data_IF_749668325575
#
_entry.id   IF_749668325575
#
_cell.length_a   1.000
_cell.length_b   1.000
_cell.length_c   1.000
_cell.angle_alpha   90.00
_cell.angle_beta   90.00
_cell.angle_gamma   90.00
#
_symmetry.space_group_name_H-M   'P 1'
#
loop_
_entity.id
_entity.type
_entity.pdbx_description
1 polymer ?
#
# COMPACT_ATOMS: atom_id res chain seq x y z
N UNK A 1 -14.08 27.05 14.44
CA UNK A 1 -13.08 26.45 14.03
C UNK A 1 -11.73 26.67 15.18
N UNK A 2 -11.96 27.62 15.59
CA UNK A 2 -10.15 27.86 16.75
C UNK A 2 -10.36 26.73 17.67
N UNK A 3 -11.40 26.41 18.18
CA UNK A 3 -11.21 25.13 19.21
C UNK A 3 -11.13 23.73 18.35
N UNK A 4 -11.77 23.91 16.90
CA UNK A 4 -11.19 22.72 16.53
C UNK A 4 -9.33 22.50 16.01
N UNK A 5 -9.19 23.68 15.43
CA UNK A 5 -8.09 23.50 14.91
C UNK A 5 -7.01 23.10 16.18
N UNK A 6 -7.22 23.65 17.45
CA UNK A 6 -6.15 23.27 18.76
C UNK A 6 -6.37 21.88 19.08
N UNK A 7 -7.86 21.10 18.49
CA UNK A 7 -7.59 19.75 18.70
C UNK A 7 -6.97 19.35 17.64
N UNK A 8 -7.13 19.65 16.65
CA UNK A 8 -6.01 18.72 15.83
C UNK A 8 -4.57 18.96 15.87
N UNK A 9 -4.10 20.27 16.05
CA UNK A 9 -2.90 20.25 16.79
C UNK A 9 -2.59 19.40 17.93
N UNK A 10 -3.10 19.59 19.02
CA UNK A 10 -2.86 18.59 19.94
C UNK A 10 -2.37 17.07 19.47
N UNK A 11 -3.43 16.74 18.65
CA UNK A 11 -3.37 15.39 18.45
C UNK A 11 -2.27 15.10 17.41
N UNK A 12 -2.09 16.20 16.50
CA UNK A 12 -0.20 15.87 15.95
C UNK A 12 0.86 16.03 16.65
N UNK A 13 0.52 16.98 17.45
CA UNK A 13 1.84 17.24 18.49
C UNK A 13 2.12 15.93 19.97
N UNK A 14 0.76 15.23 19.72
CA UNK A 14 0.60 14.57 20.39
C UNK A 14 0.59 12.87 19.80
N UNK A 15 1.37 13.19 18.69
CA UNK A 15 1.23 11.24 18.19
C UNK A 15 0.00 10.04 17.64
N UNK A 16 -0.99 11.12 18.14
CA UNK A 16 -2.47 10.99 17.76
C UNK A 16 -2.61 10.12 16.44
N UNK A 17 -2.89 8.67 16.20
CA UNK A 17 -3.24 8.03 14.92
C UNK A 17 -4.79 8.46 14.51
N UNK A 18 -5.62 8.45 15.37
CA UNK A 18 -7.01 8.54 15.27
C UNK A 18 -7.89 9.77 16.21
N UNK A 19 -8.42 10.34 15.32
CA UNK A 19 -9.66 11.58 16.44
C UNK A 19 -10.77 11.00 16.31
N UNK A 20 -11.48 11.28 17.41
CA UNK A 20 -12.82 10.59 17.33
C UNK A 20 -13.53 11.90 18.63
N UNK A 21 -14.33 12.75 17.73
CA UNK A 21 -15.42 13.87 18.18
C UNK A 21 -16.58 13.04 18.38
N UNK A 22 -17.32 13.18 19.31
CA UNK A 22 -18.86 13.41 19.43
C UNK A 22 -19.23 13.98 20.45
N UNK A 23 -20.65 14.27 20.34
CA UNK A 23 -21.64 15.41 20.81
C UNK A 23 -21.63 14.70 22.54
N UNK A 24 -21.51 15.97 23.21
CA UNK A 24 -21.23 15.53 24.90
C UNK A 24 -20.80 14.30 25.63
N UNK A 25 -19.63 14.05 24.92
CA UNK A 25 -18.87 13.20 24.76
C UNK A 25 -17.46 13.91 24.81
N UNK A 26 -16.38 13.84 25.89
CA UNK A 26 -14.65 14.02 25.91
C UNK A 26 -14.27 13.90 24.61
N UNK A 27 -13.51 14.38 23.82
CA UNK A 27 -12.81 14.18 22.58
C UNK A 27 -12.13 12.93 22.98
N UNK A 28 -11.47 12.51 21.97
CA UNK A 28 -11.02 10.90 22.26
C UNK A 28 -9.54 10.51 21.15
N UNK A 29 -8.38 10.18 21.32
CA UNK A 29 -7.06 10.50 20.61
C UNK A 29 -6.77 8.67 20.73
N UNK A 30 -6.56 8.54 19.28
CA UNK A 30 -5.66 6.92 19.46
C UNK A 30 -4.24 7.43 19.41
N UNK A 31 -3.85 6.82 20.46
CA UNK A 31 -2.12 7.38 21.03
C UNK A 31 -1.60 5.59 21.38
N UNK A 32 -0.68 5.28 20.18
CA UNK A 32 -0.09 3.66 20.45
C UNK A 32 -0.48 3.16 20.97
N UNK A 33 -2.27 3.10 20.14
CA UNK A 33 -3.35 1.78 19.95
C UNK A 33 -4.24 2.42 20.78
N UNK A 34 -3.88 3.11 22.34
CA UNK A 34 -4.63 3.11 23.15
C UNK A 34 -5.93 4.74 22.91
N UNK A 35 -6.70 4.21 23.58
CA UNK A 35 -7.80 5.22 23.05
C UNK A 35 -7.79 6.16 24.60
N UNK A 36 -7.18 7.54 24.46
CA UNK A 36 -7.23 8.45 25.70
C UNK A 36 -8.20 9.65 25.25
N UNK A 37 -8.70 9.76 26.56
CA UNK A 37 -9.22 11.28 27.12
C UNK A 37 -8.97 12.42 26.71
N UNK A 38 -8.99 13.48 26.17
CA UNK A 38 -8.76 14.70 26.29
C UNK A 38 -9.43 15.75 26.85
N UNK A 39 -8.82 16.44 27.74
CA UNK A 39 -9.04 17.64 28.64
C UNK A 39 -9.50 18.54 27.79
N UNK A 40 -10.71 19.03 26.84
CA UNK A 40 -10.62 19.77 26.38
C UNK A 40 -12.60 20.54 26.61
N UNK A 41 -13.21 21.38 26.15
CA UNK A 41 -14.67 21.68 25.81
C UNK A 41 -14.91 20.60 25.31
N UNK A 42 -16.21 19.93 26.20
CA UNK A 42 -16.81 18.95 25.50
C UNK A 42 -17.96 19.57 24.47
N UNK A 43 -18.04 18.59 23.03
CA UNK A 43 -18.38 19.01 21.70
C UNK A 43 -20.08 18.92 22.49
N UNK A 44 -20.29 20.56 21.76
CA UNK A 44 -22.03 20.63 22.02
C UNK A 44 -22.29 20.39 20.12
N UNK A 45 -24.14 20.27 19.93
CA UNK A 45 -24.64 19.82 19.25
C UNK A 45 -24.17 21.10 17.95
N UNK A 46 -24.43 22.11 18.53
CA UNK A 46 -24.32 23.58 17.96
C UNK A 46 -22.60 23.71 17.32
N UNK A 47 -22.01 23.36 18.26
CA UNK A 47 -20.33 23.22 17.45
C UNK A 47 -19.86 22.69 16.67
N UNK A 48 -20.76 21.28 16.63
CA UNK A 48 -20.41 20.39 15.80
C UNK A 48 -21.23 20.46 14.44
N UNK A 49 -22.09 20.80 14.69
CA UNK A 49 -22.61 21.35 13.18
C UNK A 49 -21.76 22.18 12.04
N UNK A 50 -21.75 23.37 13.49
CA UNK A 50 -20.58 24.50 12.32
C UNK A 50 -18.86 23.58 12.14
N UNK A 51 -18.87 22.89 13.07
CA UNK A 51 -17.70 22.59 11.87
C UNK A 51 -17.71 22.10 11.06
N UNK A 52 -18.95 20.41 11.26
CA UNK A 52 -19.06 19.83 9.95
C UNK A 52 -19.45 20.89 8.82
N UNK A 53 -20.08 21.86 8.95
CA UNK A 53 -20.54 22.93 8.19
C UNK A 53 -19.37 23.16 6.83
N UNK A 54 -18.47 23.86 7.81
CA UNK A 54 -17.23 24.47 7.12
C UNK A 54 -16.26 23.32 6.83
N UNK A 55 -16.22 22.21 7.43
CA UNK A 55 -15.00 21.71 6.84
C UNK A 55 -15.35 20.48 5.30
N UNK A 56 -16.75 20.57 5.58
CA UNK A 56 -17.49 19.65 4.62
C UNK A 56 -17.14 20.21 2.81
N UNK A 57 -16.60 19.56 2.05
CA UNK A 57 -16.41 19.93 0.50
C UNK A 57 -18.31 20.20 0.19
N UNK A 58 -18.11 21.42 -0.37
CA UNK A 58 -19.54 21.85 -1.13
C UNK A 58 -20.08 20.91 -1.85
N UNK A 59 -19.62 20.06 -2.74
CA UNK A 59 -19.94 19.00 -3.54
C UNK A 59 -20.63 17.84 -2.72
N UNK A 60 -19.98 17.75 -1.64
CA UNK A 60 -20.06 16.68 -0.30
C UNK A 60 -21.03 16.65 0.27
N UNK A 61 -21.79 18.25 0.37
CA UNK A 61 -23.26 18.58 1.43
C UNK A 61 -24.38 17.52 0.94
N UNK A 62 -24.56 17.78 0.17
CA UNK A 62 -25.71 16.94 -0.50
C UNK A 62 -25.88 15.21 -0.52
N UNK A 63 -24.55 14.84 -0.31
CA UNK A 63 -24.32 13.59 -0.45
C UNK A 63 -24.45 13.69 1.27
N UNK A 64 -23.65 14.23 1.98
CA UNK A 64 -23.58 14.09 3.33
C UNK A 64 -25.54 14.01 4.00
N UNK A 65 -26.56 14.48 3.21
CA UNK A 65 -27.91 15.05 4.02
C UNK A 65 -28.56 13.80 3.55
N UNK A 66 -28.24 13.22 2.26
CA UNK A 66 -28.81 12.04 1.66
C UNK A 66 -28.52 10.69 2.74
N UNK A 67 -26.85 10.39 2.42
CA UNK A 67 -26.52 8.97 3.25
C UNK A 67 -26.45 9.21 4.36
N UNK A 68 -25.98 9.94 5.11
CA UNK A 68 -25.73 10.58 6.41
C UNK A 68 -24.78 9.70 6.89
N UNK A 69 -23.88 9.84 5.55
CA UNK A 69 -22.26 9.91 6.00
C UNK A 69 -21.42 9.93 4.94
N UNK A 70 -20.27 10.41 5.34
CA UNK A 70 -19.07 11.25 3.93
C UNK A 70 -17.95 10.82 4.33
N UNK A 71 -17.25 10.16 3.19
CA UNK A 71 -15.73 10.55 3.41
C UNK A 71 -15.00 11.45 2.68
N UNK A 72 -13.63 12.29 3.01
CA UNK A 72 -13.42 12.92 2.29
C UNK A 72 -11.83 12.91 3.45
N UNK A 73 -11.08 14.27 2.22
CA UNK A 73 -9.97 14.65 2.77
C UNK A 73 -9.90 15.76 3.38
N UNK A 74 -9.29 16.16 4.70
CA UNK A 74 -9.65 17.64 5.37
C UNK A 74 -7.88 18.03 5.28
N UNK A 75 -8.28 19.01 4.72
CA UNK A 75 -5.93 19.97 5.27
C UNK A 75 -5.89 20.85 6.03
N UNK A 76 -5.53 20.90 6.78
CA UNK A 76 -5.01 21.96 7.59
C UNK A 76 -3.75 22.59 7.38
N UNK A 77 -3.59 23.77 7.18
CA UNK A 77 -2.21 25.11 6.74
C UNK A 77 -1.44 24.18 8.19
N UNK A 78 -0.12 23.98 7.90
CA UNK A 78 1.09 24.17 9.09
C UNK A 78 0.66 22.33 10.31
N UNK A 79 -0.89 21.87 9.56
CA UNK A 79 -0.83 20.43 10.63
C UNK A 79 -0.70 19.39 9.94
N UNK A 80 -0.84 19.55 8.48
CA UNK A 80 -1.02 18.50 7.64
C UNK A 80 -2.57 18.05 7.27
N UNK A 81 -2.47 16.72 6.45
CA UNK A 81 -3.47 15.74 5.85
C UNK A 81 -4.43 15.42 6.71
N UNK A 82 -6.11 14.62 6.96
CA UNK A 82 -6.40 14.23 7.87
C UNK A 82 -7.77 13.37 6.60
N UNK A 83 -7.61 12.05 6.88
CA UNK A 83 -9.10 11.14 6.13
C UNK A 83 -9.74 11.56 7.23
N UNK A 84 -10.96 12.04 6.85
CA UNK A 84 -11.86 12.26 7.76
C UNK A 84 -13.21 11.86 7.83
N UNK A 85 -14.10 11.05 8.22
CA UNK A 85 -15.63 10.75 8.20
C UNK A 85 -16.63 10.91 8.97
N UNK A 86 -17.28 11.45 8.62
CA UNK A 86 -18.86 12.31 9.09
C UNK A 86 -19.49 11.66 8.80
N UNK A 87 -20.35 11.13 10.05
CA UNK A 87 -21.49 10.28 9.79
C UNK A 87 -22.42 10.46 11.50
N UNK A 88 -23.22 9.67 11.21
CA UNK A 88 -24.90 10.10 12.16
C UNK A 88 -24.34 9.05 12.70
N UNK A 89 -24.51 9.11 14.15
CA UNK A 89 -25.06 7.93 14.90
C UNK A 89 -25.93 8.20 16.06
N UNK A 90 -27.36 7.18 16.73
CA UNK A 90 -27.92 7.82 17.58
C UNK A 90 -28.70 8.96 17.54
N UNK A 91 -29.01 9.81 15.98
CA UNK A 91 -29.65 10.77 15.67
C UNK A 91 -28.69 11.85 15.77
N UNK A 92 -27.51 11.83 16.28
CA UNK A 92 -26.21 13.00 16.39
C UNK A 92 -25.43 12.63 15.80
N UNK A 93 -24.93 14.12 14.92
CA UNK A 93 -22.97 13.58 14.14
C UNK A 93 -21.85 13.26 15.13
N UNK A 94 -20.99 12.77 14.69
CA UNK A 94 -19.83 11.91 14.85
C UNK A 94 -18.60 12.49 13.64
N UNK A 95 -17.28 12.59 14.36
CA UNK A 95 -16.40 12.95 12.91
C UNK A 95 -15.35 11.67 13.79
N UNK A 96 -14.39 10.57 12.41
CA UNK A 96 -14.03 9.99 12.95
C UNK A 96 -12.39 10.64 11.89
N UNK A 97 -11.39 11.04 12.79
CA UNK A 97 -9.96 11.38 11.71
C UNK A 97 -9.12 10.73 12.01
N UNK A 98 -8.16 10.33 11.04
CA UNK A 98 -6.90 9.85 10.93
C UNK A 98 -5.93 10.89 10.19
N UNK A 99 -4.92 10.96 11.23
CA UNK A 99 -3.85 11.91 10.66
C UNK A 99 -2.80 11.32 9.58
N UNK A 100 -2.89 11.47 8.45
CA UNK A 100 -2.05 11.07 7.08
C UNK A 100 -0.66 11.57 7.30
N UNK A 101 0.16 10.63 7.49
CA UNK A 101 2.06 10.98 7.75
C UNK A 101 2.60 11.47 6.47
N UNK A 102 2.90 12.61 6.96
CA UNK A 102 3.75 13.74 6.24
C UNK A 102 5.35 13.31 5.60
N UNK A 103 5.78 12.44 6.57
CA UNK A 103 7.33 11.65 6.28
C UNK A 103 7.01 10.16 5.94
N UNK A 104 7.59 9.86 4.81
CA UNK A 104 7.93 8.84 4.28
C UNK A 104 9.35 8.21 4.70
N UNK A 105 8.76 6.63 5.32
CA UNK A 105 10.18 5.98 6.31
C UNK A 105 11.25 5.54 5.15
N UNK A 106 12.20 5.55 5.23
CA UNK A 106 13.23 5.80 4.11
C UNK A 106 13.28 4.02 4.66
N UNK A 107 13.77 2.96 3.43
CA UNK A 107 13.93 1.97 2.77
C UNK A 107 14.85 1.51 4.04
N UNK A 108 15.85 1.69 4.56
CA UNK A 108 16.95 1.28 5.94
C UNK A 108 15.65 1.20 6.79
N UNK A 109 15.12 2.38 7.40
CA UNK A 109 14.09 2.01 8.42
C UNK A 109 13.05 1.40 8.36
N UNK A 110 12.49 0.93 7.52
CA UNK A 110 11.17 -0.14 6.99
C UNK A 110 12.62 -1.73 6.61
N UNK A 111 13.56 -1.63 6.77
CA UNK A 111 14.20 -3.02 6.42
C UNK A 111 13.64 -3.50 5.30
N UNK A 112 13.45 -2.52 4.01
CA UNK A 112 13.75 -3.63 2.82
C UNK A 112 14.96 -3.71 2.19
N UNK A 113 14.25 -4.50 1.32
CA UNK A 113 15.79 -5.55 0.32
C UNK A 113 15.91 -4.66 -0.42
N UNK A 114 17.29 -4.25 -1.33
CA UNK A 114 17.81 -3.70 -2.18
C UNK A 114 17.28 -3.82 -3.29
N UNK A 115 16.44 -5.24 -3.81
CA UNK A 115 16.00 -5.81 -4.97
C UNK A 115 14.42 -4.63 -5.27
N UNK A 116 13.66 -4.39 -4.12
CA UNK A 116 12.76 -3.03 -4.20
C UNK A 116 13.11 -2.16 -4.53
N UNK A 117 14.51 -1.70 -4.64
CA UNK A 117 15.19 0.25 -5.18
C UNK A 117 15.08 -0.69 -6.82
N UNK A 118 15.81 -1.74 -7.02
CA UNK A 118 15.78 -2.11 -8.53
C UNK A 118 14.73 -2.16 -9.21
N UNK A 119 13.95 -2.64 -8.86
CA UNK A 119 12.35 -2.58 -9.33
C UNK A 119 11.55 -1.35 -9.45
N UNK A 120 11.74 -0.36 -8.35
CA UNK A 120 11.21 1.04 -8.32
C UNK A 120 12.29 2.04 -9.49
N UNK A 121 13.84 1.32 -9.78
CA UNK A 121 14.38 1.99 -10.95
C UNK A 121 14.29 1.60 -12.48
N UNK A 122 13.17 0.91 -12.24
CA UNK A 122 12.51 0.19 -14.18
C UNK A 122 11.94 1.22 -15.00
N UNK A 123 12.57 1.37 -15.82
CA UNK A 123 12.30 2.00 -17.12
C UNK A 123 10.38 2.18 -17.05
N UNK A 124 10.27 0.95 -17.45
CA UNK A 124 8.95 0.68 -17.61
C UNK A 124 8.37 -0.32 -17.12
N UNK A 125 6.92 -1.10 -17.21
CA UNK A 125 6.69 -2.21 -16.89
C UNK A 125 5.75 -1.72 -15.66
N UNK A 126 4.94 -3.10 -15.26
CA UNK A 126 4.19 -3.32 -14.35
C UNK A 126 5.09 -3.44 -12.41
N UNK A 127 4.97 -2.88 -11.69
CA UNK A 127 5.39 -3.73 -10.12
C UNK A 127 4.43 -3.35 -9.59
N UNK A 128 3.86 -4.70 -8.54
CA UNK A 128 2.78 -4.81 -7.83
C UNK A 128 3.57 -5.48 -6.49
N UNK A 129 2.48 -4.56 -5.37
CA UNK A 129 3.25 -5.00 -4.11
C UNK A 129 1.62 -5.92 -3.38
N UNK A 130 2.00 -6.65 -3.00
CA UNK A 130 0.83 -7.44 -2.48
C UNK A 130 0.56 -7.82 -1.11
N UNK A 131 -0.68 -7.97 -0.44
CA UNK A 131 -0.53 -8.49 0.91
C UNK A 131 -1.91 -8.62 1.54
N UNK A 132 -2.10 -8.68 2.67
CA UNK A 132 -3.22 -8.63 3.75
C UNK A 132 -3.30 -7.09 3.86
N UNK A 133 -4.77 -6.39 4.25
CA UNK A 133 -4.35 -5.53 5.01
C UNK A 133 -3.60 -5.16 5.70
N UNK A 134 -3.28 -3.66 6.22
CA UNK A 134 -2.21 -3.42 7.30
C UNK A 134 -0.91 -4.48 7.10
N UNK A 135 -0.48 -4.85 5.89
CA UNK A 135 0.56 -5.75 5.62
C UNK A 135 1.91 -4.74 5.13
N UNK A 136 1.41 -2.92 4.94
CA UNK A 136 2.50 -2.34 4.75
C UNK A 136 2.44 -1.63 3.29
N UNK A 137 1.97 -2.54 2.62
CA UNK A 137 2.10 -2.33 0.98
C UNK A 137 1.68 -0.66 0.69
N UNK A 138 1.41 0.16 1.14
CA UNK A 138 1.09 1.73 0.94
C UNK A 138 2.55 2.44 1.17
N UNK A 139 3.33 1.93 2.41
CA UNK A 139 4.01 2.20 3.05
C UNK A 139 5.32 1.54 2.33
N UNK A 140 5.39 0.57 1.65
CA UNK A 140 6.20 -0.03 0.39
C UNK A 140 6.53 0.84 -0.92
N UNK A 141 5.19 1.38 -1.30
CA UNK A 141 4.96 2.00 -2.55
C UNK A 141 5.24 3.56 -2.16
N UNK A 142 5.05 4.09 -1.14
CA UNK A 142 5.42 5.15 -0.38
C UNK A 142 7.33 5.38 -0.43
N UNK A 143 7.56 4.39 -0.13
CA UNK A 143 9.00 4.61 -0.47
C UNK A 143 9.95 4.06 -1.64
N UNK A 144 9.31 3.63 -2.44
CA UNK A 144 9.40 3.55 -3.49
C UNK A 144 9.53 4.55 -4.17
N UNK A 145 8.52 5.26 -4.19
CA UNK A 145 8.06 6.36 -5.27
C UNK A 145 9.08 7.85 -4.34
N UNK A 146 9.79 7.81 -2.58
CA UNK A 146 10.84 9.05 -2.34
C UNK A 146 11.56 9.02 -2.61
N UNK A 147 11.87 7.27 -2.66
CA UNK A 147 13.17 6.81 -3.69
C UNK A 147 13.82 7.33 -4.94
N UNK A 148 12.85 7.41 -6.07
CA UNK A 148 12.71 7.65 -6.98
C UNK A 148 13.08 9.44 -6.80
N UNK A 149 11.76 9.89 -6.18
CA UNK A 149 11.88 11.26 -6.19
C UNK A 149 13.13 11.65 -5.36
N UNK A 150 14.07 11.44 -4.81
CA UNK A 150 15.05 11.85 -4.28
C UNK A 150 16.37 12.03 -4.73
N UNK A 151 16.24 10.87 -5.85
CA UNK A 151 17.53 10.24 -6.41
C UNK A 151 17.16 10.65 -8.36
N UNK A 152 16.36 10.78 -8.82
CA UNK A 152 15.70 10.55 -10.24
C UNK A 152 14.97 11.62 -10.55
N UNK A 153 15.03 12.54 -11.68
CA UNK A 153 14.01 13.94 -12.62
C UNK A 153 13.12 13.23 -13.52
N UNK A 154 11.85 12.70 -12.14
CA UNK A 154 10.96 12.24 -13.66
C UNK A 154 9.72 12.81 -13.30
N UNK A 155 8.20 12.80 -13.41
CA UNK A 155 7.30 12.66 -13.33
C UNK A 155 6.68 11.89 -12.72
N UNK A 156 6.04 11.89 -11.92
CA UNK A 156 5.20 11.01 -10.91
C UNK A 156 3.79 11.12 -11.03
N UNK A 157 3.10 10.44 -11.48
CA UNK A 157 1.27 10.91 -11.15
C UNK A 157 0.60 9.31 -10.59
N UNK A 158 0.07 10.01 -9.16
CA UNK A 158 -0.76 9.17 -8.08
C UNK A 158 -1.87 9.38 -8.15
N UNK A 159 -2.85 8.34 -8.39
CA UNK A 159 -4.05 7.52 -8.06
C UNK A 159 -4.57 7.06 -7.40
N UNK A 160 -5.35 7.56 -6.32
CA UNK A 160 -5.11 7.27 -4.74
C UNK A 160 -6.51 6.92 -3.99
N UNK A 161 -7.55 5.76 -3.36
CA UNK A 161 -8.25 5.78 -2.37
C UNK A 161 -8.50 5.41 -1.12
N UNK A 162 -8.31 6.56 -0.42
CA UNK A 162 -7.52 8.36 -0.56
C UNK A 162 -6.19 7.68 -0.27
N UNK A 163 -5.23 9.10 -0.51
CA UNK A 163 -3.75 9.29 -0.54
C UNK A 163 -3.69 9.41 0.98
N UNK A 164 -2.56 8.52 1.50
CA UNK A 164 -1.97 7.70 2.46
C UNK A 164 -0.90 8.17 2.78
N UNK A 165 0.06 9.14 1.97
CA UNK A 165 1.47 9.83 2.30
C UNK A 165 1.14 10.80 1.65
N UNK A 166 1.54 12.38 1.82
CA UNK A 166 1.64 13.47 1.37
C UNK A 166 3.32 13.57 0.80
N UNK A 167 3.72 13.52 -0.47
CA UNK A 167 5.06 13.79 -0.60
C UNK A 167 5.20 15.29 -1.29
N UNK A 168 6.62 15.61 -0.94
CA UNK A 168 7.22 17.22 -1.57
C UNK A 168 8.18 17.01 -2.86
N UNK A 169 7.65 17.73 -3.92
CA UNK A 169 8.56 17.24 -4.90
C UNK A 169 10.13 17.57 -4.67
N UNK A 170 11.06 16.56 -4.81
CA UNK A 170 12.89 16.82 -4.65
C UNK A 170 13.24 17.04 -6.07
N UNK A 171 13.90 15.97 -6.75
CA UNK A 171 14.41 15.80 -7.89
C UNK A 171 13.16 15.43 -8.73
N UNK A 172 12.65 15.06 -8.70
CA UNK A 172 11.05 14.65 -9.42
C UNK A 172 9.94 15.68 -8.87
N UNK A 173 8.54 15.61 -10.09
CA UNK A 173 7.68 16.41 -10.03
C UNK A 173 6.30 15.33 -9.04
N UNK A 174 5.59 15.60 -8.26
CA UNK A 174 4.77 14.90 -8.22
C UNK A 174 3.35 14.96 -7.98
N UNK A 175 2.80 14.76 -8.93
CA UNK A 175 1.19 14.93 -8.82
C UNK A 175 0.26 13.82 -7.90
N UNK A 176 -0.50 14.25 -6.62
CA UNK A 176 -1.37 13.04 -6.17
C UNK A 176 -2.71 13.27 -6.41
N UNK A 177 -3.38 12.52 -7.23
CA UNK A 177 -4.79 12.79 -7.30
C UNK A 177 -5.55 11.80 -6.63
N UNK A 178 -6.13 12.27 -5.72
CA UNK A 178 -7.35 11.75 -4.73
C UNK A 178 -8.42 11.11 -5.61
N UNK A 179 -9.05 10.14 -5.17
CA UNK A 179 -10.43 9.63 -5.82
C UNK A 179 -11.98 10.19 -5.15
N UNK A 180 -12.93 10.97 -5.74
CA UNK A 180 -14.13 11.36 -5.15
C UNK A 180 -13.48 12.90 -4.75
N UNK A 181 -12.23 13.28 -4.72
CA UNK A 181 -11.92 14.85 -4.72
C UNK A 181 -11.46 15.26 -5.71
N UNK A 182 -10.13 14.66 -6.66
CA UNK A 182 -9.14 15.19 -7.44
C UNK A 182 -9.66 14.97 -8.87
N UNK A 183 -10.66 13.77 -8.81
CA UNK A 183 -11.23 12.93 -9.72
C UNK A 183 -12.44 12.43 -9.60
N UNK A 184 -13.37 11.86 -10.05
CA UNK A 184 -14.65 11.31 -9.80
C UNK A 184 -14.34 9.66 -9.75
N UNK A 185 -13.44 9.35 -10.70
CA UNK A 185 -13.15 7.56 -10.48
C UNK A 185 -11.96 7.09 -10.89
N UNK A 186 -10.95 6.38 -10.81
CA UNK A 186 -9.93 5.27 -11.42
C UNK A 186 -9.91 5.10 -12.64
N UNK A 187 -11.04 4.75 -13.49
CA UNK A 187 -11.17 4.83 -14.81
C UNK A 187 -11.26 6.24 -15.38
N UNK A 188 -11.92 7.33 -15.21
CA UNK A 188 -11.93 8.37 -15.56
C UNK A 188 -10.52 9.19 -15.63
N UNK A 189 -9.55 8.93 -14.13
CA UNK A 189 -8.39 9.61 -14.10
C UNK A 189 -7.26 8.86 -15.16
N UNK A 190 -7.25 7.30 -15.04
CA UNK A 190 -6.47 7.20 -16.02
C UNK A 190 -6.59 7.73 -17.69
N UNK A 191 -7.76 7.94 -18.07
CA UNK A 191 -7.67 8.57 -19.44
C UNK A 191 -6.83 9.42 -19.79
N UNK A 192 -6.74 10.22 -18.71
CA UNK A 192 -5.76 11.25 -18.63
C UNK A 192 -4.63 11.59 -18.19
N UNK A 193 -4.51 10.85 -17.17
CA UNK A 193 -2.68 10.56 -16.63
C UNK A 193 -1.81 10.14 -18.08
N UNK A 194 -2.60 9.56 -19.05
CA UNK A 194 -1.78 9.25 -20.03
C UNK A 194 -0.92 10.33 -20.90
N UNK A 195 -2.01 11.63 -20.84
CA UNK A 195 -2.05 12.88 -21.47
C UNK A 195 -0.83 14.17 -20.53
N UNK A 196 -0.57 13.59 -19.17
CA UNK A 196 0.35 14.39 -18.41
C UNK A 196 1.85 14.29 -18.63
N UNK A 197 1.99 13.16 -19.11
CA UNK A 197 3.41 12.92 -19.53
C UNK A 197 3.76 12.33 -18.33
N UNK A 198 3.62 11.47 -18.08
CA UNK A 198 4.19 11.06 -16.74
C UNK A 198 5.14 10.03 -17.32
N UNK A 199 6.68 9.74 -16.54
CA UNK A 199 7.33 8.59 -16.41
C UNK A 199 6.75 7.29 -15.52
N UNK A 200 6.25 7.83 -14.37
CA UNK A 200 6.01 6.99 -13.27
C UNK A 200 4.32 7.05 -12.94
N UNK A 201 3.44 6.13 -13.19
CA UNK A 201 2.07 6.43 -12.82
C UNK A 201 1.96 5.19 -11.30
N UNK A 202 1.36 5.43 -10.41
CA UNK A 202 1.33 4.62 -9.22
C UNK A 202 -0.17 4.47 -9.22
N UNK A 203 -0.89 3.18 -9.16
CA UNK A 203 -2.78 2.98 -9.09
C UNK A 203 -2.51 2.51 -7.48
N UNK A 204 -3.24 3.35 -6.58
CA UNK A 204 -3.66 2.65 -5.64
C UNK A 204 -3.98 1.04 -5.37
N UNK A 205 -4.71 0.91 -6.28
CA UNK A 205 -5.16 -0.65 -6.26
C UNK A 205 -5.62 -1.00 -7.77
N UNK A 206 -5.40 -2.30 -8.25
CA UNK A 206 -6.06 -3.04 -9.21
C UNK A 206 -6.87 -3.84 -8.48
N UNK A 207 -8.58 -3.17 -9.25
CA UNK A 207 -9.64 -4.13 -8.81
C UNK A 207 -10.74 -4.75 -9.75
N UNK A 208 -10.22 -4.63 -10.41
CA UNK A 208 -10.92 -4.83 -11.94
C UNK A 208 -10.15 -5.08 -13.42
N UNK A 209 -10.75 -5.73 -14.33
CA UNK A 209 -10.18 -5.75 -15.45
C UNK A 209 -9.55 -4.30 -15.89
N UNK A 210 -10.29 -3.37 -15.94
CA UNK A 210 -10.57 -1.95 -16.68
C UNK A 210 -9.02 -2.14 -16.11
N UNK A 211 -8.81 -1.45 -14.67
CA UNK A 211 -7.69 -0.77 -13.98
C UNK A 211 -6.19 -1.77 -14.37
N UNK A 212 -6.45 -3.13 -14.82
CA UNK A 212 -5.30 -4.02 -15.16
C UNK A 212 -5.08 -3.64 -16.55
N UNK A 213 -6.20 -3.43 -17.52
CA UNK A 213 -6.22 -3.17 -18.88
C UNK A 213 -5.75 -1.76 -18.75
N UNK A 214 -5.63 -1.10 -18.61
CA UNK A 214 -5.29 0.24 -18.14
C UNK A 214 -3.55 0.58 -17.95
N UNK A 215 -3.03 -0.16 -16.88
CA UNK A 215 -1.65 -0.74 -16.53
C UNK A 215 -0.75 -1.16 -16.99
N UNK A 216 -1.81 -1.87 -18.11
CA UNK A 216 -0.73 -2.51 -19.12
C UNK A 216 -0.47 -2.23 -20.61
N UNK A 217 -1.41 -1.34 -20.58
CA UNK A 217 -1.49 -0.28 -21.45
C UNK A 217 -0.25 0.80 -20.99
N UNK A 218 -0.28 1.09 -20.04
CA UNK A 218 0.82 2.17 -19.75
C UNK A 218 1.99 1.59 -19.67
N UNK A 219 1.90 0.43 -19.19
CA UNK A 219 3.17 -0.53 -19.41
C UNK A 219 3.50 -0.77 -20.64
N UNK A 220 2.79 -0.62 -21.46
CA UNK A 220 3.31 -0.97 -22.64
C UNK A 220 4.10 0.45 -23.69
N UNK A 221 3.28 1.08 -23.36
CA UNK A 221 3.44 2.23 -23.83
C UNK A 221 4.43 3.41 -23.19
N UNK A 222 5.44 2.76 -22.32
CA UNK A 222 7.03 2.84 -21.94
C UNK A 222 7.11 3.38 -20.44
N UNK A 223 5.57 3.44 -19.93
CA UNK A 223 5.35 3.79 -18.63
C UNK A 223 5.83 2.91 -17.42
N UNK A 224 6.28 3.31 -16.47
CA UNK A 224 6.31 2.58 -14.95
C UNK A 224 4.97 2.74 -13.98
N UNK A 225 4.31 1.68 -13.73
CA UNK A 225 3.63 1.38 -12.88
C UNK A 225 3.22 0.77 -11.63
N UNK A 226 3.19 1.71 -11.11
CA UNK A 226 3.35 0.60 -9.39
C UNK A 226 1.66 0.52 -8.99
N UNK A 227 1.64 -0.56 -8.54
CA UNK A 227 0.06 -0.87 -7.71
C UNK A 227 0.17 -1.76 -7.22
N UNK A 228 -1.00 -2.12 -6.01
CA UNK A 228 -1.30 -3.26 -4.76
C UNK A 228 -2.60 -3.97 -5.64
N UNK A 229 -2.42 -5.19 -4.92
CA UNK A 229 -3.16 -6.50 -5.09
C UNK A 229 -3.74 -6.70 -3.28
N UNK A 230 -4.54 -7.56 -2.97
CA UNK A 230 -4.93 -8.12 -1.86
C UNK A 230 -4.48 -9.68 -1.61
N UNK A 231 -3.56 -10.36 -2.57
CA UNK A 231 -3.42 -10.94 -2.40
C UNK A 231 -2.18 -11.74 -1.92
N UNK A 232 -1.85 -12.77 -1.33
CA UNK A 232 -0.47 -13.14 -0.21
C UNK A 232 0.75 -13.74 -0.31
N UNK A 233 0.85 -14.26 -1.90
CA UNK A 233 1.79 -14.90 -2.52
C UNK A 233 1.79 -14.20 -3.85
N UNK A 234 3.15 -14.29 -4.45
CA UNK A 234 3.24 -13.89 -6.15
C UNK A 234 2.41 -14.41 -7.05
N UNK A 235 2.69 -16.27 -6.71
CA UNK A 235 1.58 -16.61 -8.05
C UNK A 235 0.03 -16.98 -7.69
N UNK A 236 -0.54 -16.09 -6.30
CA UNK A 236 -1.71 -16.14 -5.88
C UNK A 236 -2.27 -14.39 -6.88
N UNK A 237 -0.76 -13.61 -6.93
CA UNK A 237 -0.93 -12.02 -7.55
C UNK A 237 -1.39 -11.97 -9.19
N UNK A 238 -0.47 -13.35 -10.18
CA UNK A 238 -0.38 -13.44 -11.07
C UNK A 238 -2.54 -14.16 -11.53
N UNK A 239 -2.78 -15.19 -10.44
CA UNK A 239 -3.91 -15.79 -10.69
C UNK A 239 -5.05 -15.04 -10.82
N UNK A 240 -4.72 -13.82 -9.38
CA UNK A 240 -5.68 -13.04 -9.23
C UNK A 240 -5.94 -11.83 -10.40
N UNK A 241 -5.04 -11.40 -11.22
CA UNK A 241 -5.30 -10.72 -12.35
C UNK A 241 -5.86 -10.97 -13.62
N UNK A 242 -5.69 -12.67 -13.47
CA UNK A 242 -5.97 -13.09 -14.54
C UNK A 242 -7.98 -13.55 -14.57
N UNK A 243 -7.89 -13.72 -13.39
CA UNK A 243 -8.79 -14.18 -12.31
C UNK A 243 -10.25 -12.57 -12.63
N UNK A 244 -9.84 -11.18 -13.41
CA UNK A 244 -10.45 -10.14 -13.18
C UNK A 244 -11.41 -10.61 -14.95
N UNK A 245 -10.48 -11.12 -15.51
CA UNK A 245 -11.01 -11.56 -17.02
C UNK A 245 -12.14 -12.29 -17.35
N UNK A 246 -12.38 -12.34 -18.22
CA UNK A 246 -13.36 -13.53 -19.14
C UNK A 246 -12.15 -14.82 -19.76
N UNK A 247 -12.89 -16.19 -19.91
CA UNK A 247 -11.90 -16.98 -20.30
C UNK A 247 -11.46 -16.96 -21.43
N UNK A 248 -12.17 -16.11 -22.48
CA UNK A 248 -11.55 -16.21 -23.61
C UNK A 248 -10.65 -15.11 -23.60
N UNK A 249 -10.11 -13.84 -22.51
CA UNK A 249 -9.84 -13.23 -23.05
C UNK A 249 -7.99 -13.01 -22.12
N UNK A 250 -8.46 -14.63 -21.43
CA UNK A 250 -6.95 -14.80 -20.08
C UNK A 250 -5.95 -14.90 -21.18
N UNK A 251 -5.52 -15.53 -22.85
CA UNK A 251 -4.57 -16.12 -22.82
C UNK A 251 -3.68 -14.89 -23.48
N UNK A 252 -4.65 -13.87 -23.65
CA UNK A 252 -4.24 -12.49 -24.25
C UNK A 252 -3.86 -11.77 -23.63
N UNK A 253 -4.11 -11.41 -22.49
CA UNK A 253 -3.97 -10.61 -21.11
C UNK A 253 -2.65 -10.96 -20.26
N UNK A 254 -2.35 -12.66 -20.21
CA UNK A 254 -1.29 -13.54 -19.77
C UNK A 254 0.42 -13.47 -20.78
N UNK A 255 -0.22 -12.80 -21.86
CA UNK A 255 1.28 -12.83 -22.96
C UNK A 255 1.17 -11.32 -22.94
N UNK A 256 0.47 -10.52 -22.56
CA UNK A 256 0.43 -9.10 -22.81
C UNK A 256 1.41 -9.07 -20.75
N UNK A 257 1.00 -9.67 -19.85
CA UNK A 257 1.25 -9.43 -18.73
C UNK A 257 2.91 -10.18 -18.69
N UNK A 258 2.76 -11.11 -19.43
CA UNK A 258 4.27 -11.63 -19.38
C UNK A 258 5.28 -10.49 -20.07
N UNK A 259 4.90 -9.78 -21.18
CA UNK A 259 5.85 -8.92 -21.47
C UNK A 259 6.17 -7.65 -20.66
N UNK A 260 4.90 -7.29 -20.18
CA UNK A 260 4.80 -6.03 -19.63
C UNK A 260 5.62 -5.86 -17.52
N UNK A 261 4.83 -7.04 -16.87
CA UNK A 261 5.39 -7.38 -15.64
C UNK A 261 6.81 -6.94 -15.58
N UNK A 262 7.24 -6.24 -14.15
CA UNK A 262 8.32 -6.32 -13.75
C UNK A 262 9.19 -6.87 -12.67
N UNK A 263 7.82 -7.22 -11.37
CA UNK A 263 8.01 -7.98 -10.14
C UNK A 263 6.77 -7.63 -9.62
N UNK A 264 7.17 -9.00 -8.56
CA UNK A 264 5.60 -8.56 -7.57
C UNK A 264 6.04 -9.14 -6.13
N UNK A 265 5.95 -7.66 -5.43
CA UNK A 265 6.68 -7.96 -3.90
C UNK A 265 5.47 -8.29 -3.23
N UNK A 266 5.37 -9.76 -2.23
CA UNK A 266 4.41 -9.92 -1.39
C UNK A 266 4.89 -9.60 0.00
N UNK A 267 4.20 -9.00 0.79
CA UNK A 267 4.29 -8.66 2.38
C UNK A 267 4.12 -9.06 3.74
N UNK A 268 4.25 -9.52 4.17
CA UNK A 268 3.81 -10.10 5.42
C UNK A 268 4.78 -9.20 7.25
N UNK A 269 3.52 -8.67 7.62
CA UNK A 269 4.60 -7.86 8.80
C UNK A 269 4.92 -9.09 10.36
N UNK A 270 5.60 -8.82 10.49
CA UNK A 270 6.06 -9.95 11.54
C UNK A 270 7.08 -8.69 12.56
N UNK A 271 6.54 -9.49 13.98
CA UNK A 271 7.43 -9.24 14.80
C UNK A 271 8.32 -9.09 15.50
N UNK A 272 9.14 -7.79 15.83
CA UNK A 272 10.58 -7.64 15.76
C UNK A 272 11.15 -8.14 17.46
N UNK A 273 12.16 -8.47 17.76
CA UNK A 273 13.13 -8.81 19.23
C UNK A 273 12.73 -7.51 19.73
N UNK A 274 12.89 -5.87 19.14
CA UNK A 274 12.48 -4.94 20.10
C UNK A 274 11.00 -4.58 19.94
N UNK A 275 9.92 -5.36 19.89
CA UNK A 275 8.90 -5.02 19.40
C UNK A 275 8.20 -4.31 19.10
N UNK A 276 9.11 -3.96 17.61
CA UNK A 276 8.40 -3.37 16.51
C UNK A 276 8.16 -4.27 15.54
N UNK A 277 7.34 -3.77 14.30
CA UNK A 277 7.65 -4.91 13.39
C UNK A 277 8.45 -4.50 12.25
N UNK A 278 8.60 -5.59 11.29
CA UNK A 278 9.18 -5.81 10.21
C UNK A 278 8.56 -6.68 8.83
N UNK A 279 8.49 -6.25 7.54
CA UNK A 279 8.10 -6.77 6.64
C UNK A 279 8.56 -8.27 6.01
N UNK A 280 8.29 -9.48 6.20
CA UNK A 280 8.72 -10.68 5.84
C UNK A 280 8.12 -10.53 4.13
N UNK A 281 9.18 -10.51 3.11
CA UNK A 281 9.04 -10.37 1.58
C UNK A 281 9.36 -11.74 0.96
N UNK A 282 8.22 -11.79 0.08
CA UNK A 282 8.49 -12.55 -1.42
C UNK A 282 8.80 -12.12 -2.08
N UNK A 283 9.50 -11.46 -3.46
CA UNK A 283 9.93 -10.73 -4.11
C UNK A 283 10.06 -12.04 -5.71
N UNK A 284 9.04 -11.70 -6.59
CA UNK A 284 9.57 -12.42 -7.66
C UNK A 284 10.00 -11.21 -8.90
N UNK A 285 11.00 -11.68 -9.57
CA UNK A 285 11.41 -10.56 -10.74
C UNK A 285 11.19 -11.46 -11.88
N UNK A 286 10.49 -10.49 -12.86
CA UNK A 286 10.02 -11.39 -14.39
C UNK A 286 11.44 -11.48 -15.07
N UNK A 287 11.94 -12.70 -14.90
CA UNK A 287 13.44 -13.33 -15.56
C UNK A 287 12.79 -13.78 -16.64
N UNK A 288 13.56 -14.35 -17.61
CA UNK A 288 13.39 -14.61 -18.98
C UNK A 288 12.61 -16.70 -18.89
N UNK A 289 13.45 -16.87 -17.32
CA UNK A 289 12.27 -18.13 -16.44
C UNK A 289 10.95 -17.94 -16.58
N UNK A 290 10.63 -16.78 -15.43
CA UNK A 290 9.32 -16.57 -15.01
C UNK A 290 8.61 -15.92 -15.95
N UNK A 291 9.34 -15.12 -17.46
CA UNK A 291 8.68 -15.18 -18.31
C UNK A 291 7.67 -16.18 -19.20
N UNK A 292 8.41 -17.16 -19.07
CA UNK A 292 7.92 -18.52 -19.88
C UNK A 292 6.96 -19.43 -19.46
N UNK A 293 6.94 -19.19 -17.72
CA UNK A 293 6.11 -19.81 -17.10
C UNK A 293 4.61 -18.89 -17.13
N UNK A 294 4.60 -17.97 -17.18
CA UNK A 294 3.63 -16.93 -17.54
C UNK A 294 3.23 -17.11 -18.84
N UNK A 295 3.65 -16.98 -20.02
CA UNK A 295 3.37 -17.52 -21.41
C UNK A 295 2.90 -18.87 -21.33
N UNK A 296 3.38 -19.62 -21.00
CA UNK A 296 2.48 -21.36 -20.83
C UNK A 296 1.65 -21.52 -19.82
N UNK A 297 1.51 -20.26 -19.13
CA UNK A 297 0.57 -20.93 -18.04
C UNK A 297 0.62 -21.83 -17.10
N UNK A 298 1.98 -21.76 -16.74
CA UNK A 298 2.77 -22.78 -15.68
C UNK A 298 2.74 -21.69 -14.14
N UNK A 299 1.91 -21.03 -13.36
CA UNK A 299 1.39 -20.36 -12.28
C UNK A 299 2.05 -21.08 -11.37
N UNK A 300 1.86 -22.20 -11.11
CA UNK A 300 2.18 -23.23 -9.97
C UNK A 300 3.99 -23.81 -10.04
N UNK A 301 4.17 -22.99 -10.86
CA UNK A 301 5.72 -23.16 -10.73
C UNK A 301 6.73 -22.14 -10.57
N UNK A 302 5.84 -21.05 -10.33
CA UNK A 302 6.90 -19.95 -10.41
C UNK A 302 7.31 -19.91 -8.31
N UNK A 303 6.85 -20.32 -7.47
CA UNK A 303 7.28 -20.92 -6.76
C UNK A 303 8.47 -21.15 -6.65
N UNK A 304 8.65 -22.27 -7.18
CA UNK A 304 10.22 -22.97 -7.11
C UNK A 304 11.08 -22.68 -8.15
N UNK A 305 10.40 -21.43 -9.17
CA UNK A 305 11.29 -20.44 -9.72
C UNK A 305 12.14 -19.30 -8.61
N UNK A 306 11.03 -18.75 -7.83
CA UNK A 306 11.64 -17.62 -6.70
C UNK A 306 12.53 -18.28 -6.03
N UNK A 307 12.49 -19.56 -5.64
CA UNK A 307 13.09 -20.19 -4.67
C UNK A 307 14.31 -20.15 -5.44
N UNK A 308 14.87 -20.46 -6.78
CA UNK A 308 16.13 -20.86 -7.14
C UNK A 308 16.66 -19.93 -7.89
N UNK A 309 15.69 -18.56 -8.02
CA UNK A 309 15.94 -17.26 -8.39
C UNK A 309 16.75 -16.26 -7.61
N UNK A 310 17.82 -16.67 -6.73
CA UNK A 310 18.53 -15.29 -5.65
C UNK A 310 19.11 -14.87 -6.80
N UNK A 311 19.93 -15.39 -7.65
CA UNK A 311 21.11 -14.47 -8.91
C UNK A 311 20.10 -13.78 -9.23
N UNK A 312 18.88 -13.86 -9.30
CA UNK A 312 17.57 -12.30 -10.72
C UNK A 312 16.80 -11.60 -9.36
N UNK A 313 17.41 -11.92 -8.03
CA UNK A 313 16.99 -10.98 -6.80
C UNK A 313 15.84 -11.32 -6.52
N UNK A 314 15.27 -12.51 -6.86
CA UNK A 314 13.62 -13.38 -6.32
C UNK A 314 14.61 -14.26 -4.92
N UNK A 315 13.16 -13.89 -3.98
CA UNK A 315 13.40 -14.73 -2.54
C UNK A 315 11.85 -15.34 -2.01
N UNK A 316 12.17 -16.58 -1.56
CA UNK A 316 10.99 -16.68 -0.78
C UNK A 316 10.40 -15.80 0.74
N UNK A 317 9.04 -16.32 1.00
CA UNK A 317 8.61 -16.24 2.20
C UNK A 317 10.18 -16.71 3.10
N UNK A 318 10.06 -18.01 3.05
CA UNK A 318 10.40 -18.98 4.00
C UNK A 318 12.13 -18.58 4.23
N UNK A 319 12.80 -18.40 2.92
CA UNK A 319 14.21 -17.64 2.92
C UNK A 319 14.43 -16.14 3.45
N UNK A 320 13.71 -15.53 3.34
CA UNK A 320 13.44 -14.12 3.67
C UNK A 320 13.57 -14.44 5.71
N UNK A 321 12.60 -14.67 6.05
CA UNK A 321 12.65 -15.54 7.30
C UNK A 321 12.94 -16.02 7.86
N UNK A 322 14.00 -16.71 7.16
CA UNK A 322 14.90 -17.32 7.44
C UNK A 322 16.37 -16.29 8.01
N UNK A 323 16.76 -15.63 6.98
CA UNK A 323 17.66 -14.39 6.83
C UNK A 323 17.35 -13.62 8.29
N UNK A 324 15.47 -13.27 8.58
CA UNK A 324 15.68 -12.51 9.57
C UNK A 324 15.78 -13.04 11.35
N UNK A 325 15.59 -14.30 10.91
CA UNK A 325 16.00 -15.12 12.29
C UNK A 325 17.45 -15.61 12.42
N UNK A 326 18.41 -15.27 11.30
CA UNK A 326 19.95 -15.59 11.33
C UNK A 326 20.43 -14.16 11.75
N UNK A 327 19.98 -13.11 11.27
CA UNK A 327 20.17 -11.78 11.69
C UNK A 327 20.12 -11.16 12.93
N UNK A 328 19.41 -11.97 13.66
CA UNK A 328 18.73 -11.73 15.45
C UNK A 328 17.75 -10.79 15.49
N UNK A 329 17.22 -10.30 14.52
CA UNK A 329 16.29 -9.34 14.33
C UNK A 329 14.54 -9.90 14.58
N UNK A 330 14.69 -11.39 14.08
CA UNK A 330 13.06 -11.70 14.36
C UNK A 330 13.32 -13.34 15.50
N UNK A 331 12.28 -13.54 15.74
CA UNK A 331 13.06 -14.55 16.56
C UNK A 331 12.13 -15.83 16.56
N UNK A 332 12.65 -17.46 16.10
CA UNK A 332 12.04 -18.43 15.24
C UNK A 332 10.59 -18.73 15.67
N UNK A 333 9.98 -18.75 16.74
CA UNK A 333 8.80 -18.81 16.97
C UNK A 333 8.13 -17.82 15.89
N UNK A 334 8.27 -16.35 15.98
CA UNK A 334 7.77 -15.65 14.78
C UNK A 334 7.97 -15.78 13.58
N UNK A 335 8.83 -16.32 13.25
CA UNK A 335 9.12 -16.42 11.74
C UNK A 335 8.64 -17.95 11.24
N UNK A 336 8.04 -18.60 12.34
CA UNK A 336 7.37 -20.06 12.51
C UNK A 336 6.31 -19.45 12.02
N UNK A 337 5.34 -19.00 12.85
CA UNK A 337 4.19 -18.10 12.67
C UNK A 337 3.49 -17.65 11.33
N UNK A 338 4.72 -17.35 10.36
CA UNK A 338 4.30 -15.98 9.73
C UNK A 338 4.78 -16.76 8.11
N UNK A 339 5.55 -18.18 8.66
CA UNK A 339 6.39 -19.01 7.21
C UNK A 339 4.82 -19.34 6.31
N UNK A 340 5.50 -19.55 5.12
CA UNK A 340 4.54 -20.52 4.25
C UNK A 340 4.73 -22.29 4.20
N UNK A 341 6.10 -22.64 4.54
CA UNK A 341 6.02 -23.78 5.38
C UNK A 341 7.16 -23.81 6.36
N UNK A 342 5.89 -23.69 7.79
CA UNK A 342 6.65 -23.92 8.92
C UNK A 342 7.93 -24.89 9.02
N UNK A 343 7.76 -26.37 8.53
CA UNK A 343 8.03 -27.80 8.53
C UNK A 343 9.49 -27.48 7.85
N UNK A 344 9.32 -26.77 6.55
CA UNK A 344 10.77 -26.40 5.73
C UNK A 344 11.13 -25.66 6.50
N UNK A 345 10.90 -24.24 7.04
CA UNK A 345 11.58 -23.08 8.03
C UNK A 345 12.61 -23.48 8.99
N UNK A 346 11.73 -24.73 10.01
CA UNK A 346 12.28 -25.69 11.05
C UNK A 346 13.35 -26.61 10.63
N UNK A 347 13.51 -26.98 9.85
CA UNK A 347 14.23 -28.14 9.04
C UNK A 347 15.47 -26.91 8.66
N UNK A 348 15.29 -25.78 8.12
CA UNK A 348 16.32 -25.18 7.80
C UNK A 348 17.42 -24.50 8.75
N UNK A 349 16.16 -23.93 9.75
CA UNK A 349 17.06 -23.67 11.20
C UNK A 349 18.12 -25.01 11.94
N UNK A 350 17.86 -26.32 11.47
CA UNK A 350 18.73 -27.09 11.61
C UNK A 350 19.83 -27.58 10.52
N UNK A 351 19.52 -27.03 9.47
CA UNK A 351 20.82 -27.17 8.67
C UNK A 351 20.73 -27.95 7.83
N UNK A 352 19.29 -28.53 7.28
CA UNK A 352 18.58 -29.60 6.86
C UNK A 352 17.65 -28.41 5.46
N UNK A 353 18.59 -28.09 4.19
CA UNK A 353 17.85 -27.32 3.07
C UNK A 353 16.51 -28.12 2.46
N UNK A 354 15.03 -28.09 2.49
CA UNK A 354 14.39 -28.28 1.68
C UNK A 354 14.17 -27.47 0.88
N UNK A 355 13.77 -27.89 -0.39
CA UNK A 355 13.14 -26.80 -1.22
C UNK A 355 11.44 -26.95 -1.23
N UNK A 356 10.67 -25.78 -1.02
CA UNK A 356 9.36 -25.74 -1.05
C UNK A 356 8.61 -26.91 -1.55
N UNK A 357 8.89 -28.01 -2.31
CA UNK A 357 8.49 -29.03 -2.97
C UNK A 357 9.10 -30.49 -2.31
N UNK A 358 9.89 -30.68 -0.74
CA UNK A 358 10.35 -31.36 0.22
C UNK A 358 11.44 -32.01 -0.57
N UNK A 359 11.70 -32.08 -1.19
CA UNK A 359 13.36 -32.46 -1.83
C UNK A 359 14.50 -32.04 -1.29
N UNK A 360 15.68 -32.77 -0.73
CA UNK A 360 17.18 -32.29 0.32
C UNK A 360 17.66 -31.85 -1.14
N UNK A 361 17.92 -30.30 -0.52
CA UNK A 361 18.53 -29.77 -1.65
C UNK A 361 20.22 -29.60 -1.12
N UNK A 362 21.72 -30.45 -2.35
CA UNK A 362 22.83 -30.39 -1.55
C UNK A 362 23.33 -28.73 -1.92
#
# INVERSE_FOLDING_TARGET
MELFNKILKAAVDGGASDIHIKINTPVIFRISRELISIDCPVPTEQWMNNVIDKMTPIHLKKKLEEDREVDFSYNVAGLGRFRTNVFQQRGSWALAMRHVKAAVPSFEQLGLLEEIKKLAEEHRGIVVVAGSTGSGKSTTLAAMIEHVNANFKKHIVTLEDPIEYVFEDNQSVIEQREIGLDTSSFHGALKHVLRQDPDIIMLGEMRDAVTVNAAMSAADTGHLVFSTLHTTTAAQSVTRIMDFFKADDREQVRRQLSGCLRGVICQRMVPTVDGKMTPALEILVNSPLVRKLLEENRVEKLTAAIETGGDDGMITFNQCLFNLVKSGRVTEKEALSKASNPQALEMNFKGIFLNEGGRIVS
#
